data_IF_480389142058
#
_entry.id   IF_480389142058
#
_cell.length_a   1.000
_cell.length_b   1.000
_cell.length_c   1.000
_cell.angle_alpha   90.00
_cell.angle_beta   90.00
_cell.angle_gamma   90.00
#
_symmetry.space_group_name_H-M   'P 1'
#
loop_
_entity.id
_entity.type
_entity.pdbx_description
1 polymer ?
#
# COMPACT_ATOMS: atom_id res chain seq x y z
N UNK A 1 17.76 26.74 62.24
CA UNK A 1 16.62 26.54 61.60
C UNK A 1 17.04 26.53 60.40
N UNK A 2 18.15 26.70 59.75
CA UNK A 2 17.80 26.83 57.97
C UNK A 2 18.73 26.04 57.27
N UNK A 3 19.74 24.85 57.93
CA UNK A 3 20.85 24.60 57.08
C UNK A 3 19.81 22.73 56.65
N UNK A 4 19.11 22.60 57.65
CA UNK A 4 17.84 21.49 56.99
C UNK A 4 17.37 21.86 56.37
N UNK A 5 16.85 23.05 56.05
CA UNK A 5 16.10 23.46 54.88
C UNK A 5 16.42 23.61 53.28
N UNK A 6 17.21 23.87 53.50
CA UNK A 6 18.70 23.51 52.07
C UNK A 6 18.85 22.11 51.80
N UNK A 7 19.08 21.51 52.52
CA UNK A 7 18.76 20.14 52.41
C UNK A 7 18.14 19.62 51.51
N UNK A 8 17.01 19.79 52.22
CA UNK A 8 15.14 19.37 51.46
C UNK A 8 15.22 19.61 49.81
N UNK A 9 15.85 21.31 50.06
CA UNK A 9 15.47 21.67 48.71
C UNK A 9 16.52 20.97 47.24
N UNK A 10 17.65 20.66 47.88
CA UNK A 10 18.60 19.65 46.76
C UNK A 10 18.37 18.77 46.85
N UNK A 11 18.02 17.80 47.55
CA UNK A 11 17.50 15.99 47.31
C UNK A 11 16.11 16.39 46.67
N UNK A 12 15.47 17.27 46.38
CA UNK A 12 14.41 16.98 45.63
C UNK A 12 14.78 17.59 43.83
N UNK A 13 15.77 18.47 44.12
CA UNK A 13 16.33 19.25 42.63
C UNK A 13 17.17 17.83 42.04
N UNK A 14 18.11 16.82 42.45
CA UNK A 14 18.68 16.00 41.98
C UNK A 14 17.80 14.90 41.79
N UNK A 15 16.46 14.70 42.18
CA UNK A 15 15.64 13.62 42.25
C UNK A 15 14.28 13.88 40.82
N UNK A 16 14.64 15.12 40.52
CA UNK A 16 14.08 15.80 39.04
C UNK A 16 15.00 15.33 37.54
N UNK A 17 15.63 15.20 38.02
CA UNK A 17 17.32 15.01 36.51
C UNK A 17 17.01 13.51 36.32
N UNK A 18 17.27 12.95 36.92
CA UNK A 18 16.94 11.38 36.99
C UNK A 18 15.59 10.53 35.81
N UNK A 19 14.83 11.21 35.89
CA UNK A 19 13.64 10.89 34.96
C UNK A 19 13.43 10.93 33.31
N UNK A 20 14.97 11.36 32.58
CA UNK A 20 15.31 11.80 31.35
C UNK A 20 14.93 10.09 30.84
N UNK A 21 13.55 9.62 31.04
CA UNK A 21 13.54 8.53 29.91
C UNK A 21 13.83 9.24 28.77
N UNK A 22 15.43 8.24 28.44
CA UNK A 22 15.13 8.26 26.49
C UNK A 22 13.82 7.50 26.39
N UNK A 23 13.21 8.46 26.24
CA UNK A 23 11.89 7.65 25.52
C UNK A 23 12.08 7.19 24.04
N UNK A 24 12.06 5.65 24.09
CA UNK A 24 12.80 4.51 22.49
C UNK A 24 11.81 5.65 21.95
N UNK A 25 12.96 6.19 20.92
CA UNK A 25 12.32 7.08 19.62
C UNK A 25 11.70 5.87 18.86
N UNK A 26 10.21 5.75 19.02
CA UNK A 26 9.97 4.67 19.03
C UNK A 26 8.97 4.88 17.34
N UNK A 27 10.46 4.75 16.67
CA UNK A 27 10.64 4.55 15.56
C UNK A 27 9.27 3.16 15.07
N UNK A 28 8.13 3.40 15.47
CA UNK A 28 7.38 2.93 14.53
C UNK A 28 7.61 2.69 13.53
N UNK A 29 8.57 1.57 12.92
CA UNK A 29 8.27 1.63 11.67
C UNK A 29 7.03 1.12 11.80
N UNK A 30 5.78 2.17 11.65
CA UNK A 30 4.32 1.88 11.39
C UNK A 30 4.89 1.00 9.80
N UNK A 31 4.56 -0.46 9.57
CA UNK A 31 4.23 -1.10 8.48
C UNK A 31 2.80 0.25 7.78
N UNK A 32 3.25 1.61 8.10
CA UNK A 32 2.26 2.77 7.15
C UNK A 32 2.16 1.91 5.90
N UNK A 33 0.73 2.30 5.44
CA UNK A 33 0.37 1.35 4.13
C UNK A 33 1.19 3.25 2.90
N UNK A 34 1.55 2.38 2.14
CA UNK A 34 2.50 2.95 1.22
C UNK A 34 2.97 4.94 1.18
N UNK A 35 4.03 5.33 1.10
CA UNK A 35 4.13 6.74 0.14
C UNK A 35 3.48 6.30 -1.13
N UNK A 36 3.09 5.51 -1.56
CA UNK A 36 2.61 4.93 -3.31
C UNK A 36 1.05 4.89 -3.18
N UNK A 37 0.65 5.86 -3.86
CA UNK A 37 -0.80 5.81 -3.91
C UNK A 37 -1.49 5.07 -4.44
N UNK A 38 -1.09 4.04 -5.03
CA UNK A 38 -1.55 2.52 -5.46
C UNK A 38 -0.86 1.45 -5.14
N UNK A 39 -0.18 1.24 -4.51
CA UNK A 39 0.54 0.34 -3.98
C UNK A 39 2.12 0.13 -4.43
N UNK A 40 2.60 -1.21 -3.94
CA UNK A 40 3.90 -1.11 -4.62
C UNK A 40 4.01 -2.05 -5.75
N UNK A 41 5.08 -1.88 -6.32
CA UNK A 41 5.30 -3.60 -7.30
C UNK A 41 5.25 -5.08 -6.59
N UNK A 42 5.18 -5.79 -6.94
CA UNK A 42 5.00 -7.02 -6.57
C UNK A 42 6.76 -7.98 -6.33
N UNK A 43 7.20 -7.16 -6.32
CA UNK A 43 8.96 -7.92 -6.93
C UNK A 43 9.78 -6.75 -6.10
N UNK A 44 10.58 -6.85 -5.52
CA UNK A 44 12.12 -6.68 -4.74
C UNK A 44 12.76 -5.37 -5.81
N UNK A 45 12.94 -4.45 -5.50
CA UNK A 45 12.72 -3.68 -3.82
C UNK A 45 11.24 -3.08 -3.44
N UNK A 46 10.31 -3.57 -4.25
CA UNK A 46 8.87 -2.49 -3.74
C UNK A 46 8.67 -0.96 -4.13
N UNK A 47 9.45 -0.59 -5.45
CA UNK A 47 9.15 0.14 -5.60
C UNK A 47 7.59 0.83 -5.77
N UNK A 48 7.15 2.19 -5.78
CA UNK A 48 5.78 2.59 -6.48
C UNK A 48 5.45 2.23 -7.87
N UNK A 49 4.29 1.60 -7.21
CA UNK A 49 3.85 1.20 -9.00
C UNK A 49 3.03 2.32 -9.29
N UNK A 50 2.60 2.82 -10.54
CA UNK A 50 1.65 3.74 -11.13
C UNK A 50 0.45 3.17 -11.35
N UNK A 51 -0.81 4.05 -11.49
CA UNK A 51 -1.91 3.59 -11.69
C UNK A 51 -1.86 3.05 -13.01
N UNK A 52 -2.51 1.80 -12.44
CA UNK A 52 -2.89 1.16 -13.76
C UNK A 52 -2.08 -0.20 -14.02
N UNK A 53 -0.71 -0.63 -13.29
CA UNK A 53 -0.62 -1.64 -13.32
C UNK A 53 -1.26 -2.75 -12.54
N UNK A 54 -2.00 -2.87 -11.05
CA UNK A 54 -2.72 -3.62 -10.83
C UNK A 54 -4.14 -3.32 -11.21
N UNK A 55 -4.81 -4.49 -11.43
CA UNK A 55 -5.97 -4.97 -12.31
C UNK A 55 -7.34 -4.90 -11.00
N UNK A 56 -8.41 -5.07 -11.13
CA UNK A 56 -9.54 -5.08 -9.97
C UNK A 56 -9.02 -6.07 -8.83
N UNK A 57 -8.99 -7.44 -9.78
CA UNK A 57 -8.40 -8.10 -8.66
C UNK A 57 -7.62 -8.01 -7.47
N UNK A 58 -6.63 -6.75 -7.36
CA UNK A 58 -5.80 -6.52 -6.54
C UNK A 58 -6.86 -5.51 -5.32
N UNK A 59 -7.96 -5.13 -5.57
CA UNK A 59 -8.70 -4.35 -4.54
C UNK A 59 -10.06 -4.77 -3.98
N UNK A 60 -9.83 -4.63 -3.04
CA UNK A 60 -11.49 -5.21 -2.24
C UNK A 60 -11.79 -4.08 -1.98
N UNK A 61 -13.38 -3.65 -2.34
CA UNK A 61 -14.12 -2.66 -1.84
C UNK A 61 -12.88 -1.36 -2.62
N UNK A 62 -12.45 -1.21 -3.16
CA UNK A 62 -11.51 -0.12 -3.69
C UNK A 62 -10.26 -0.08 -2.75
N UNK A 63 -10.05 -0.97 -1.94
CA UNK A 63 -8.68 -1.25 -0.86
C UNK A 63 -7.37 -1.76 -1.84
N UNK A 64 -6.64 -1.75 -1.99
CA UNK A 64 -5.35 -2.18 -2.12
C UNK A 64 -5.25 -3.26 -1.34
N UNK A 65 -5.25 -4.76 -1.69
CA UNK A 65 -4.79 -5.79 -0.62
C UNK A 65 -3.13 -5.95 -0.49
N UNK A 66 -3.03 -5.17 -0.88
CA UNK A 66 -0.92 -5.28 -1.01
C UNK A 66 -0.43 -5.92 -1.82
N UNK A 67 1.05 -6.30 -1.51
CA UNK A 67 2.13 -6.85 -2.04
C UNK A 67 3.51 -7.12 -1.06
N UNK A 68 4.07 -8.07 -1.44
CA UNK A 68 5.11 -8.77 -0.83
C UNK A 68 4.72 -8.80 0.59
N UNK A 69 5.49 -8.12 1.05
CA UNK A 69 5.21 -7.93 2.89
C UNK A 69 4.16 -7.42 3.35
N UNK A 70 3.16 -6.79 2.93
CA UNK A 70 2.15 -5.62 2.82
C UNK A 70 0.86 -7.04 1.91
N UNK A 71 1.15 -7.85 1.57
CA UNK A 71 0.23 -8.64 0.67
C UNK A 71 -0.83 -9.31 2.17
N UNK A 72 -2.60 -8.75 2.12
CA UNK A 72 -2.99 -9.27 3.21
C UNK A 72 -4.09 -10.15 2.19
N UNK A 73 -4.31 -10.64 0.93
CA UNK A 73 -5.30 -11.11 0.58
C UNK A 73 -4.77 -12.95 0.77
N UNK A 74 -5.84 -13.81 0.52
CA UNK A 74 -6.29 -15.04 0.00
C UNK A 74 -4.53 -15.47 -0.49
N UNK A 75 -4.83 -16.83 0.37
CA UNK A 75 -3.93 -17.97 -0.08
C UNK A 75 -4.53 -18.44 -1.64
N UNK A 76 -3.34 -18.52 -2.51
CA UNK A 76 -3.73 -18.99 -4.33
C UNK A 76 -4.66 -17.97 -4.87
N UNK A 77 -4.34 -16.88 -4.23
CA UNK A 77 -4.84 -15.24 -5.32
C UNK A 77 -3.64 -15.19 -6.00
N UNK A 78 -4.14 -14.90 -7.66
CA UNK A 78 -3.90 -14.75 -8.44
C UNK A 78 -4.62 -13.44 -9.12
N UNK A 79 -3.92 -12.55 -9.30
CA UNK A 79 -4.75 -11.23 -9.76
C UNK A 79 -3.77 -10.56 -11.25
N UNK A 80 -4.86 -10.17 -11.82
CA UNK A 80 -3.90 -9.52 -13.34
C UNK A 80 -3.24 -7.72 -12.77
N UNK A 81 -2.32 -8.20 -13.60
CA UNK A 81 -1.33 -6.91 -13.72
C UNK A 81 -1.57 -7.05 -15.47
N UNK A 82 -0.96 -5.33 -15.10
CA UNK A 82 -0.23 -4.74 -16.89
C UNK A 82 1.15 -4.36 -16.97
N UNK A 83 1.85 -5.12 -17.38
CA UNK A 83 3.25 -5.34 -17.94
C UNK A 83 3.67 -3.90 -18.37
N UNK A 84 2.79 -3.29 -19.13
CA UNK A 84 3.10 -1.83 -19.82
C UNK A 84 3.41 -0.85 -18.81
N UNK A 85 2.94 -1.07 -17.51
CA UNK A 85 3.29 -0.38 -16.63
C UNK A 85 4.41 -0.51 -15.63
N UNK A 86 5.39 -1.67 -15.86
CA UNK A 86 6.44 -2.28 -15.65
C UNK A 86 7.88 -2.09 -16.28
N UNK A 87 8.34 -1.48 -15.32
CA UNK A 87 10.10 -1.16 -15.77
C UNK A 87 10.93 -1.48 -16.54
N UNK A 88 10.60 -3.18 -16.05
CA UNK A 88 11.31 -4.14 -16.46
C UNK A 88 10.91 -5.11 -17.96
N UNK A 89 9.74 -4.59 -17.90
CA UNK A 89 8.84 -4.09 -19.39
C UNK A 89 9.12 -3.40 -20.82
N UNK A 90 9.86 -2.07 -19.71
CA UNK A 90 10.03 -1.09 -20.82
C UNK A 90 9.03 -0.23 -20.19
N UNK A 91 8.63 0.44 -19.10
CA UNK A 91 7.35 1.16 -18.69
C UNK A 91 8.76 2.36 -18.35
N UNK A 92 8.45 3.68 -19.23
CA UNK A 92 9.44 4.84 -18.42
C UNK A 92 8.71 6.08 -17.89
N UNK A 93 7.45 5.62 -18.15
CA UNK A 93 6.23 6.91 -17.39
C UNK A 93 6.47 7.29 -15.96
N UNK A 94 5.62 8.54 -15.62
CA UNK A 94 6.05 8.99 -14.56
C UNK A 94 5.50 7.92 -13.68
N UNK A 95 5.50 7.92 -12.39
CA UNK A 95 5.80 7.19 -10.85
C UNK A 95 4.14 8.53 -10.38
N UNK A 96 3.41 7.89 -9.79
CA UNK A 96 2.60 8.78 -8.88
C UNK A 96 2.83 9.14 -7.65
N UNK A 97 2.86 10.44 -7.53
CA UNK A 97 3.05 11.17 -6.65
C UNK A 97 1.63 11.26 -5.61
N UNK A 98 2.01 11.84 -4.65
CA UNK A 98 0.96 12.00 -3.49
C UNK A 98 -0.31 12.68 -3.64
N UNK A 99 -1.52 12.32 -3.58
CA UNK A 99 -2.70 12.93 -4.70
C UNK A 99 -2.60 13.22 -6.31
N UNK A 100 -2.00 12.70 -6.75
CA UNK A 100 -2.21 12.37 -8.65
C UNK A 100 -3.48 11.56 -8.22
N UNK A 101 -4.45 12.47 -9.56
CA UNK A 101 -5.68 11.78 -9.96
C UNK A 101 -5.06 10.49 -10.98
N UNK A 102 -6.36 9.38 -10.82
CA UNK A 102 -6.32 7.86 -11.01
C UNK A 102 -6.43 8.47 -12.82
N UNK A 103 -5.20 8.03 -13.82
CA UNK A 103 -5.08 7.94 -15.24
C UNK A 103 -4.57 6.71 -15.70
N UNK A 104 -5.65 5.90 -16.53
CA UNK A 104 -5.23 5.20 -17.48
C UNK A 104 -6.03 4.00 -17.27
N UNK A 105 -6.04 3.26 -18.53
CA UNK A 105 -6.73 2.34 -18.98
C UNK A 105 -5.99 1.16 -18.89
N UNK A 106 -6.11 0.15 -17.74
CA UNK A 106 -5.52 -1.34 -17.49
C UNK A 106 -6.36 -2.24 -18.49
N UNK A 107 -5.12 -2.72 -18.78
CA UNK A 107 -5.07 -4.28 -19.99
C UNK A 107 -4.41 -5.07 -19.15
N UNK A 108 -5.11 -5.91 -18.24
CA UNK A 108 -4.24 -7.08 -17.96
C UNK A 108 -3.83 -7.73 -18.95
N UNK A 109 -2.27 -8.22 -18.65
CA UNK A 109 -1.73 -9.30 -19.89
C UNK A 109 -0.79 -10.60 -19.71
N UNK A 110 -1.04 -10.57 -17.65
CA UNK A 110 -0.41 -11.25 -17.14
C UNK A 110 -1.24 -11.68 -15.65
N UNK A 111 -0.88 -12.82 -15.03
CA UNK A 111 -2.10 -12.86 -13.32
C UNK A 111 -0.32 -12.94 -12.81
N UNK A 112 -0.55 -12.80 -11.69
CA UNK A 112 0.91 -12.42 -10.75
C UNK A 112 -0.07 -12.85 -8.85
N UNK A 113 0.69 -13.44 -8.22
CA UNK A 113 0.55 -13.41 -6.69
C UNK A 113 0.76 -12.34 -5.94
N UNK A 114 0.48 -12.33 -4.78
CA UNK A 114 1.14 -11.28 -3.47
C UNK A 114 2.73 -11.02 -3.87
N UNK A 115 3.27 -12.24 -4.21
CA UNK A 115 4.78 -11.85 -4.41
C UNK A 115 5.51 -12.15 -5.58
N UNK A 116 4.66 -11.96 -6.79
CA UNK A 116 4.90 -11.83 -8.36
C UNK A 116 5.51 -12.89 -8.53
N UNK A 117 5.14 -14.31 -8.24
CA UNK A 117 4.98 -15.31 -8.83
C UNK A 117 3.85 -15.26 -10.28
N UNK A 118 3.86 -15.53 -11.28
CA UNK A 118 3.20 -15.91 -12.44
C UNK A 118 1.83 -16.94 -12.34
N UNK A 119 1.05 -17.12 -12.49
CA UNK A 119 -0.02 -18.04 -12.62
C UNK A 119 -1.38 -17.42 -13.43
N UNK A 120 -2.27 -18.14 -12.55
CA UNK A 120 -3.70 -17.60 -13.04
C UNK A 120 -4.60 -16.95 -12.60
N UNK A 121 -5.43 -16.30 -12.84
CA UNK A 121 -6.27 -15.45 -11.87
C UNK A 121 -7.82 -16.72 -12.10
N UNK A 122 -7.96 -16.79 -12.93
CA UNK A 122 -9.07 -17.99 -12.96
C UNK A 122 -10.13 -17.46 -13.78
N UNK A 123 -9.96 -16.42 -14.26
CA UNK A 123 -10.76 -15.21 -15.14
C UNK A 123 -9.92 -14.75 -16.30
N UNK A 124 -10.56 -14.32 -17.05
CA UNK A 124 -10.03 -13.27 -18.80
C UNK A 124 -9.88 -12.04 -17.89
N UNK A 125 -8.94 -11.30 -18.45
CA UNK A 125 -8.12 -9.93 -18.09
C UNK A 125 -9.27 -9.10 -19.18
N UNK A 126 -9.94 -9.81 -20.72
CA UNK A 126 -10.56 -8.44 -21.25
C UNK A 126 -11.52 -7.61 -21.04
N UNK A 127 -12.54 -8.16 -19.76
CA UNK A 127 -13.55 -7.04 -19.07
C UNK A 127 -13.04 -6.25 -18.03
N UNK A 128 -11.75 -6.17 -17.58
CA UNK A 128 -11.05 -5.22 -16.68
C UNK A 128 -10.39 -3.91 -17.03
N UNK A 129 -11.66 -3.28 -16.20
CA UNK A 129 -11.09 -1.54 -16.40
C UNK A 129 -10.67 -0.97 -15.20
N UNK A 130 -9.71 -0.91 -14.51
CA UNK A 130 -8.91 -0.37 -13.84
C UNK A 130 -9.75 -0.60 -12.24
N UNK A 131 -8.59 -0.51 -11.36
CA UNK A 131 -9.18 -0.62 -10.04
C UNK A 131 -9.55 0.41 -9.40
N UNK A 132 -10.95 0.05 -8.94
CA UNK A 132 -11.23 1.01 -7.81
C UNK A 132 -11.07 1.69 -6.95
N UNK A 133 -9.91 1.96 -7.24
CA UNK A 133 -9.01 3.06 -5.94
C UNK A 133 -9.85 3.96 -4.99
N UNK A 134 -10.25 3.84 -4.19
CA UNK A 134 -11.09 5.19 -3.22
C UNK A 134 -9.70 5.85 -2.58
N UNK A 135 -9.10 6.13 -3.46
CA UNK A 135 -8.49 7.45 -2.38
C UNK A 135 -9.48 8.25 -1.71
N UNK A 136 -8.64 9.26 -0.45
CA UNK A 136 -9.44 9.80 0.28
C UNK A 136 -9.64 11.57 -0.23
N UNK A 137 -10.97 11.13 -0.89
CA UNK A 137 -11.22 12.30 -1.67
C UNK A 137 -11.89 11.80 -3.25
N UNK A 138 -11.84 10.93 -3.42
CA UNK A 138 -12.80 9.55 -5.05
C UNK A 138 -14.19 9.34 -4.61
N UNK A 139 -14.83 9.96 -5.53
CA UNK A 139 -16.15 9.22 -5.78
C UNK A 139 -16.83 7.95 -6.23
N UNK A 140 -17.58 7.20 -5.31
CA UNK A 140 -17.40 5.62 -5.60
C UNK A 140 -18.03 5.37 -7.09
N UNK A 141 -16.88 4.99 -8.36
CA UNK A 141 -16.83 3.88 -9.15
C UNK A 141 -17.61 3.12 -8.99
N UNK A 142 -18.48 2.74 -9.15
CA UNK A 142 -20.44 1.78 -8.88
C UNK A 142 -19.93 0.24 -9.79
N UNK A 143 -19.51 -0.36 -8.56
CA UNK A 143 -19.47 -1.94 -9.66
C UNK A 143 -20.39 -2.12 -10.34
N UNK A 144 -20.45 -3.47 -11.38
CA UNK A 144 -20.51 -4.64 -11.11
C UNK A 144 -21.88 -4.75 -12.19
N UNK A 145 -21.94 -5.01 -13.44
CA UNK A 145 -22.75 -6.07 -14.20
C UNK A 145 -21.99 -7.29 -14.43
N UNK A 146 -22.11 -8.35 -14.22
CA UNK A 146 -21.86 -9.84 -14.46
C UNK A 146 -23.21 -10.27 -15.19
N UNK A 147 -23.24 -11.09 -15.96
CA UNK A 147 -24.08 -12.09 -16.64
C UNK A 147 -24.87 -12.00 -17.36
N UNK A 148 -24.91 -13.03 -18.22
CA UNK A 148 -25.65 -13.57 -19.56
C UNK A 148 -24.41 -14.37 -21.02
N UNK A 149 -23.88 -15.71 -20.53
CA UNK A 149 -23.81 -16.25 -21.65
C UNK A 149 -25.45 -17.00 -22.21
N UNK A 150 -25.32 -17.77 -23.23
CA UNK A 150 -26.06 -18.05 -24.02
C UNK A 150 -25.91 -18.24 -25.98
N UNK A 151 -25.36 -19.84 -25.82
CA UNK A 151 -25.62 -19.64 -27.61
C UNK A 151 -24.28 -19.95 -27.92
#
# INVERSE_FOLDING_TARGET
MSILKSLTVSALALGMLGASHVAPAQISIGIGEPSCPYGYYDYAPYNCSPYGYYGPDWFNGGVFIGAGRWYHGGRGFYGHVDNRYDPRHGYNGPYPDRGVQPFNHFQGNEARDGFGHVGNAGHDAGGEHGGGFVGHGGVPGGGGHGGGGHH
#
